data_IF_918263416408
#
_entry.id   IF_918263416408
#
_cell.length_a   1.000
_cell.length_b   1.000
_cell.length_c   1.000
_cell.angle_alpha   90.00
_cell.angle_beta   90.00
_cell.angle_gamma   90.00
#
_symmetry.space_group_name_H-M   'P 1'
#
loop_
_entity.id
_entity.type
_entity.pdbx_description
1 polymer ?
#
# COMPACT_ATOMS: atom_id res chain seq x y z
N UNK A 1 -16.43 4.97 10.45
CA UNK A 1 -15.81 4.18 9.82
C UNK A 1 -16.45 2.71 9.99
N UNK A 2 -16.91 2.28 8.81
CA UNK A 2 -17.93 1.05 8.79
C UNK A 2 -17.07 -0.24 9.20
N UNK A 3 -17.12 -0.85 10.18
CA UNK A 3 -16.45 -2.22 10.03
C UNK A 3 -16.29 -2.86 9.47
N UNK A 4 -17.40 -3.22 8.05
CA UNK A 4 -17.24 -4.04 6.66
C UNK A 4 -16.76 -3.60 6.31
N UNK A 5 -16.81 -1.99 5.85
CA UNK A 5 -15.50 -2.09 4.87
C UNK A 5 -14.13 -1.79 5.43
N UNK A 6 -13.86 -1.48 6.58
CA UNK A 6 -12.89 -2.01 7.15
C UNK A 6 -12.11 -3.41 6.55
N UNK A 7 -13.23 -4.30 7.09
CA UNK A 7 -12.61 -5.44 7.08
C UNK A 7 -12.31 -6.43 5.28
N UNK A 8 -12.86 -5.62 5.05
CA UNK A 8 -13.33 -5.97 3.40
C UNK A 8 -12.14 -4.98 2.63
N UNK A 9 -11.68 -4.00 2.91
CA UNK A 9 -10.54 -3.24 2.00
C UNK A 9 -9.21 -3.27 2.68
N UNK A 10 -8.95 -3.90 3.79
CA UNK A 10 -7.44 -4.01 4.70
C UNK A 10 -7.54 -5.73 4.70
N UNK A 11 -6.53 -6.29 4.38
CA UNK A 11 -5.95 -7.48 5.14
C UNK A 11 -5.56 -6.97 6.60
N UNK A 12 -4.49 -5.97 6.51
CA UNK A 12 -4.60 -6.35 8.56
C UNK A 12 -5.80 -5.20 9.18
N UNK A 13 -6.59 -4.75 8.76
CA UNK A 13 -7.55 -4.49 9.73
C UNK A 13 -8.64 -5.73 9.90
N UNK A 14 -8.92 -6.51 8.42
CA UNK A 14 -9.45 -7.69 8.63
C UNK A 14 -9.40 -8.67 9.89
N UNK A 15 -7.71 -8.93 9.67
CA UNK A 15 -6.89 -9.53 11.09
C UNK A 15 -7.04 -8.79 11.97
N UNK A 16 -6.89 -7.61 12.78
CA UNK A 16 -7.25 -6.96 13.99
C UNK A 16 -8.67 -6.74 14.49
N UNK A 17 -9.56 -6.87 13.42
CA UNK A 17 -10.94 -6.89 13.85
C UNK A 17 -11.45 -8.39 14.29
N UNK A 18 -10.59 -9.35 13.39
CA UNK A 18 -11.16 -10.22 13.77
C UNK A 18 -10.38 -11.20 15.23
N UNK A 19 -9.56 -10.58 15.27
CA UNK A 19 -8.29 -11.09 16.93
C UNK A 19 -9.57 -10.40 17.69
N UNK A 20 -10.07 -9.34 17.59
CA UNK A 20 -10.55 -8.31 18.45
C UNK A 20 -12.56 -8.36 18.26
N UNK A 21 -12.91 -9.11 18.27
CA UNK A 21 -15.01 -9.02 16.96
C UNK A 21 -15.67 -8.36 18.48
N UNK A 22 -15.32 -8.40 19.91
CA UNK A 22 -16.27 -7.48 20.66
C UNK A 22 -15.55 -6.21 21.30
N UNK A 23 -14.73 -6.10 20.65
CA UNK A 23 -14.29 -4.93 20.93
C UNK A 23 -14.56 -3.37 20.34
N UNK A 24 -15.43 -2.79 20.49
CA UNK A 24 -16.01 -1.11 19.91
C UNK A 24 -14.60 -0.17 19.01
N UNK A 25 -13.49 -0.59 20.08
CA UNK A 25 -12.13 0.21 19.83
C UNK A 25 -11.00 -0.54 19.42
N UNK A 26 -10.45 -0.23 18.62
CA UNK A 26 -9.04 -0.58 17.69
C UNK A 26 -7.75 0.59 18.18
N UNK A 27 -7.19 0.88 18.58
CA UNK A 27 -5.78 1.27 19.15
C UNK A 27 -5.02 0.88 17.62
N UNK A 28 -4.22 1.79 16.96
CA UNK A 28 -3.43 2.29 16.10
C UNK A 28 -2.61 3.29 16.38
N UNK A 29 -1.30 2.55 16.79
CA UNK A 29 -0.46 3.30 17.37
C UNK A 29 1.24 3.50 16.57
N UNK A 30 0.85 2.58 15.48
CA UNK A 30 2.24 3.15 14.57
C UNK A 30 1.98 3.61 13.31
N UNK A 31 0.78 4.08 12.78
CA UNK A 31 0.60 5.30 11.72
C UNK A 31 0.08 6.04 12.25
N UNK A 32 0.53 7.49 11.39
CA UNK A 32 0.25 8.88 11.65
C UNK A 32 -1.38 8.91 11.47
N UNK A 33 -1.90 10.09 11.62
CA UNK A 33 -3.23 10.39 11.66
C UNK A 33 -3.47 10.92 10.21
N UNK A 34 -2.37 11.44 9.65
CA UNK A 34 -2.57 11.95 8.49
C UNK A 34 -2.93 10.73 7.21
N UNK A 35 -1.86 9.83 7.44
CA UNK A 35 -1.87 8.42 6.47
C UNK A 35 -2.54 7.82 7.22
N UNK A 36 -3.05 7.68 8.05
CA UNK A 36 -4.48 6.64 8.21
C UNK A 36 -5.63 7.72 7.65
N UNK A 37 -5.65 8.64 7.97
CA UNK A 37 -7.20 9.54 7.56
C UNK A 37 -7.29 9.09 6.17
N UNK A 38 -5.64 9.45 5.28
CA UNK A 38 -5.37 9.15 4.01
C UNK A 38 -6.01 7.69 3.18
N UNK A 39 -5.97 7.31 4.25
CA UNK A 39 -6.29 5.23 3.47
C UNK A 39 -7.61 5.26 4.29
N UNK A 40 -8.13 6.14 4.88
CA UNK A 40 -9.76 5.90 5.39
C UNK A 40 -10.38 6.52 4.01
N UNK A 41 -10.41 7.63 4.03
CA UNK A 41 -10.54 8.35 2.42
C UNK A 41 -10.46 7.88 1.22
N UNK A 42 -9.76 7.14 1.22
CA UNK A 42 -9.38 5.52 -0.22
C UNK A 42 -10.35 4.75 -0.20
N UNK A 43 -10.49 4.45 0.99
CA UNK A 43 -11.91 3.02 1.37
C UNK A 43 -12.87 3.31 1.09
N UNK A 44 -13.04 4.67 0.92
CA UNK A 44 -14.66 5.07 0.73
C UNK A 44 -14.89 5.62 -0.88
N UNK A 45 -13.68 6.18 -1.64
CA UNK A 45 -13.80 7.09 -2.43
C UNK A 45 -12.85 6.51 -3.55
N UNK A 46 -11.94 4.95 -3.34
CA UNK A 46 -11.04 4.63 -4.48
C UNK A 46 -10.50 5.36 -4.82
N UNK A 47 -10.26 6.82 -4.52
CA UNK A 47 -8.79 7.62 -5.44
C UNK A 47 -8.37 8.21 -4.92
N UNK A 48 -6.79 8.11 -4.96
CA UNK A 48 -5.56 8.70 -4.32
C UNK A 48 -5.68 10.26 -3.92
N UNK A 49 -5.35 10.55 -2.90
CA UNK A 49 -5.31 12.01 -2.46
C UNK A 49 -4.01 12.44 -3.11
N UNK A 50 -4.83 13.79 -3.65
CA UNK A 50 -3.63 14.48 -4.46
C UNK A 50 -1.92 15.31 -3.52
N UNK A 51 -2.36 15.07 -2.11
CA UNK A 51 -1.58 15.71 -1.32
C UNK A 51 -0.59 15.24 -0.58
N UNK A 52 -0.78 13.58 -0.89
CA UNK A 52 0.18 12.37 -0.11
C UNK A 52 0.76 11.85 -1.48
N UNK A 53 1.95 11.55 -1.33
CA UNK A 53 3.50 11.28 -2.12
C UNK A 53 2.75 9.93 -2.41
N UNK A 54 3.33 9.70 -3.79
CA UNK A 54 3.49 8.40 -3.85
C UNK A 54 3.97 7.07 -3.31
N UNK A 55 4.87 7.80 -2.47
CA UNK A 55 5.96 6.86 -1.47
C UNK A 55 5.27 6.39 0.07
N UNK A 56 4.59 7.55 0.16
CA UNK A 56 3.72 7.53 1.40
C UNK A 56 2.33 6.36 1.05
N UNK A 57 1.80 6.69 0.09
CA UNK A 57 0.68 5.27 -0.57
C UNK A 57 0.95 4.16 -0.48
N UNK A 58 2.26 4.26 -1.22
CA UNK A 58 2.71 2.62 -1.12
C UNK A 58 3.08 1.96 -0.12
N UNK A 59 3.99 2.92 0.92
CA UNK A 59 3.97 2.74 2.20
C UNK A 59 2.64 2.03 3.48
N UNK A 60 1.68 2.96 3.00
CA UNK A 60 0.55 2.44 3.17
C UNK A 60 -0.21 1.28 2.42
N UNK A 61 0.16 1.21 2.06
CA UNK A 61 -0.89 -0.51 0.80
C UNK A 61 -0.24 -1.29 1.18
N UNK A 62 1.35 -1.71 1.57
CA UNK A 62 1.88 -2.00 1.82
C UNK A 62 1.36 -2.77 3.27
N UNK A 63 1.49 -1.51 4.63
CA UNK A 63 1.59 -1.94 5.64
C UNK A 63 0.44 -2.26 6.40
N UNK A 64 -0.62 -2.21 5.24
CA UNK A 64 -2.25 -2.36 5.58
C UNK A 64 -2.80 -3.34 4.73
N UNK A 65 -2.10 -3.86 3.78
CA UNK A 65 -2.20 -5.05 2.78
C UNK A 65 -3.64 -4.60 2.10
N UNK A 66 -3.53 -3.58 1.39
CA UNK A 66 -4.63 -3.05 0.57
C UNK A 66 -4.40 -3.19 -0.44
N UNK A 67 -5.10 -4.20 -1.46
CA UNK A 67 -4.27 -4.65 -2.75
C UNK A 67 -4.73 -3.62 -3.46
N UNK A 68 -6.01 -2.93 -4.01
CA UNK A 68 -6.58 -2.43 -4.72
C UNK A 68 -5.58 -0.79 -4.99
N UNK A 69 -5.43 -0.68 -3.49
CA UNK A 69 -4.43 0.68 -3.67
C UNK A 69 -3.16 0.15 -3.44
N UNK A 70 -2.68 -1.03 -4.22
CA UNK A 70 -1.20 -1.76 -4.70
C UNK A 70 -1.38 -1.43 -6.15
N UNK A 71 -2.50 -2.38 -6.57
CA UNK A 71 -3.01 -2.16 -7.94
C UNK A 71 -2.98 -0.67 -8.73
N UNK A 72 -3.65 -0.05 -8.19
CA UNK A 72 -3.65 1.66 -8.38
C UNK A 72 -2.52 2.72 -8.54
N UNK A 73 -1.55 2.38 -7.47
CA UNK A 73 -0.48 2.92 -7.39
C UNK A 73 0.56 2.16 -8.65
N UNK A 74 0.47 0.67 -8.83
CA UNK A 74 1.17 0.20 -9.89
C UNK A 74 1.10 0.84 -11.40
N UNK A 75 -0.30 1.29 -11.84
CA UNK A 75 -1.13 1.69 -12.82
C UNK A 75 -0.66 2.71 -13.18
N UNK A 76 -0.68 3.74 -11.81
CA UNK A 76 -0.08 5.11 -11.59
C UNK A 76 1.64 5.32 -12.22
N UNK A 77 2.22 4.50 -11.68
CA UNK A 77 3.87 4.72 -11.61
C UNK A 77 3.66 4.18 -12.90
N UNK A 78 3.06 3.25 -13.68
CA UNK A 78 3.29 2.72 -14.84
C UNK A 78 3.29 3.66 -16.32
N UNK A 79 1.95 4.33 -15.65
CA UNK A 79 1.56 5.49 -16.72
C UNK A 79 2.76 6.70 -16.67
N UNK A 80 3.51 6.38 -15.94
CA UNK A 80 4.81 7.33 -15.73
C UNK A 80 6.23 6.30 -16.42
N UNK A 81 6.27 5.00 -16.38
CA UNK A 81 7.22 4.73 -16.91
C UNK A 81 7.88 5.51 -18.64
N UNK A 82 6.95 5.73 -19.40
CA UNK A 82 7.61 6.62 -19.91
C UNK A 82 8.44 7.78 -20.30
N UNK A 83 8.60 8.19 -18.86
CA UNK A 83 9.78 8.91 -18.23
C UNK A 83 10.86 8.24 -17.52
N UNK A 84 11.75 7.59 -18.06
CA UNK A 84 13.32 6.97 -17.05
C UNK A 84 13.59 6.82 -16.02
N UNK A 85 13.51 5.54 -15.41
CA UNK A 85 13.73 4.98 -13.82
C UNK A 85 13.46 5.63 -12.67
N UNK A 86 12.71 6.81 -13.02
CA UNK A 86 12.54 7.23 -11.31
C UNK A 86 11.68 6.07 -9.99
N UNK A 87 10.66 5.28 -10.56
CA UNK A 87 9.78 4.98 -9.62
C UNK A 87 10.19 3.55 -9.07
N UNK A 88 11.34 3.03 -9.59
CA UNK A 88 12.12 1.65 -9.36
C UNK A 88 12.60 2.47 -8.10
N UNK A 89 13.46 3.60 -8.41
CA UNK A 89 14.13 3.82 -6.96
C UNK A 89 13.52 4.77 -5.93
N UNK A 90 12.29 5.17 -5.94
CA UNK A 90 11.61 5.55 -4.43
C UNK A 90 11.13 3.96 -4.41
N UNK A 91 10.69 3.04 -5.07
CA UNK A 91 10.12 1.75 -4.75
C UNK A 91 11.05 1.05 -3.54
N UNK A 92 12.56 1.47 -4.02
CA UNK A 92 13.88 0.68 -3.61
C UNK A 92 14.24 1.39 -2.21
N UNK A 93 14.07 2.61 -2.44
CA UNK A 93 14.02 3.21 -0.85
C UNK A 93 12.80 3.22 0.04
N UNK A 94 11.51 3.24 -0.19
CA UNK A 94 11.18 3.31 0.52
C UNK A 94 11.04 1.72 1.03
N UNK A 95 11.50 0.62 0.18
CA UNK A 95 12.33 -0.80 0.51
C UNK A 95 13.26 -0.95 1.68
N UNK A 96 13.78 0.06 1.65
CA UNK A 96 15.19 0.32 2.68
C UNK A 96 14.69 0.94 3.80
N UNK A 97 13.54 1.40 4.02
CA UNK A 97 13.04 2.19 5.41
C UNK A 97 12.08 1.23 5.76
N UNK A 98 11.28 0.00 5.60
CA UNK A 98 10.81 -0.60 6.26
C UNK A 98 11.45 -1.72 6.69
N UNK A 99 10.77 -2.04 8.10
CA UNK A 99 11.68 -3.13 8.96
C UNK A 99 11.35 -4.22 8.57
N UNK A 100 11.97 -5.48 8.43
CA UNK A 100 12.14 -6.26 7.83
C UNK A 100 10.67 -7.38 8.04
N UNK A 101 10.63 -8.17 6.83
CA UNK A 101 9.10 -9.07 5.98
C UNK A 101 8.14 -8.20 5.26
N UNK A 102 8.43 -6.82 5.56
CA UNK A 102 7.01 -6.09 4.57
C UNK A 102 7.54 -5.67 3.02
N UNK A 103 8.95 -5.61 2.81
CA UNK A 103 10.00 -5.61 1.96
C UNK A 103 9.65 -6.84 0.85
N UNK A 104 9.10 -8.28 1.57
CA UNK A 104 8.87 -9.05 0.32
C UNK A 104 7.30 -9.15 -0.21
N UNK A 105 6.16 -8.63 0.75
CA UNK A 105 4.85 -8.53 0.80
C UNK A 105 5.10 -7.25 -0.52
N UNK A 106 5.32 -6.58 -0.39
CA UNK A 106 5.75 -5.46 -1.50
C UNK A 106 6.56 -6.17 -2.99
N UNK A 107 7.46 -6.47 -3.01
CA UNK A 107 7.63 -7.38 -3.91
C UNK A 107 7.08 -7.94 -4.88
N UNK A 108 6.43 -8.68 -3.58
CA UNK A 108 5.01 -9.79 -4.39
C UNK A 108 3.95 -9.02 -5.11
N UNK A 109 3.58 -8.34 -4.59
CA UNK A 109 2.47 -7.24 -4.99
C UNK A 109 3.20 -6.51 -6.38
N UNK A 110 4.18 -5.84 -6.03
CA UNK A 110 4.68 -5.25 -7.71
C UNK A 110 5.04 -6.18 -8.76
N UNK A 111 5.56 -7.66 -8.35
CA UNK A 111 5.90 -8.73 -9.57
C UNK A 111 4.46 -9.24 -10.16
N UNK A 112 3.56 -9.22 -9.23
CA UNK A 112 2.08 -9.67 -9.28
C UNK A 112 1.09 -8.37 -10.31
N UNK A 113 2.16 -7.78 -10.43
CA UNK A 113 1.28 -5.82 -11.30
C UNK A 113 1.78 -6.21 -12.26
N UNK A 114 2.91 -6.90 -12.39
CA UNK A 114 3.84 -6.72 -13.48
C UNK A 114 4.82 -8.36 -13.74
N UNK A 115 4.36 -8.65 -14.61
CA UNK A 115 5.48 -10.43 -14.69
C UNK A 115 6.44 -9.31 -15.72
N UNK A 116 7.32 -9.06 -14.34
CA UNK A 116 9.21 -8.32 -15.30
C UNK A 116 9.13 -9.39 -15.69
N UNK A 117 9.30 -9.55 -17.61
CA UNK A 117 9.97 -9.85 -18.28
C UNK A 117 11.50 -9.91 -17.61
N UNK A 118 12.22 -10.75 -17.50
CA UNK A 118 13.34 -11.57 -16.95
C UNK A 118 14.29 -10.93 -17.14
N UNK A 119 14.42 -10.01 -18.62
CA UNK A 119 15.35 -9.78 -19.45
C UNK A 119 15.98 -8.23 -18.62
N UNK A 120 15.42 -7.65 -17.61
CA UNK A 120 15.32 -6.22 -16.92
C UNK A 120 16.59 -6.18 -15.40
N UNK A 121 16.72 -7.79 -15.53
CA UNK A 121 17.43 -8.08 -14.61
C UNK A 121 19.39 -8.54 -14.26
N UNK A 122 20.14 -7.15 -15.46
CA UNK A 122 21.21 -7.62 -15.82
C UNK A 122 21.56 -6.09 -16.14
N UNK A 123 21.74 -5.34 -15.28
CA UNK A 123 22.85 -4.06 -15.58
C UNK A 123 22.75 -3.33 -14.44
#
# INVERSE_FOLDING_TARGET
MDRLVAYASSGRLRSLLSANPNNSVIEINDETEENFSALLEFFYSLTLNPNVNLSDYLRIGCRWKVDELLKILAVECSSQFDQDNFVLSEIVQAYKDLPDNSALDLMLGLFRLHPFDANCMFL
#
